data_IF_523822462956
#
_entry.id   IF_523822462956
#
_cell.length_a   1.000
_cell.length_b   1.000
_cell.length_c   1.000
_cell.angle_alpha   90.00
_cell.angle_beta   90.00
_cell.angle_gamma   90.00
#
_symmetry.space_group_name_H-M   'P 1'
#
loop_
_entity.id
_entity.type
_entity.pdbx_description
1 polymer ?
#
# COMPACT_ATOMS: atom_id res chain seq x y z
N UNK A 1 -17.25 -6.34 1.62
CA UNK A 1 -16.71 -6.20 0.69
C UNK A 1 -15.30 -5.91 0.81
N UNK A 2 -14.41 -6.47 0.82
CA UNK A 2 -12.85 -6.55 1.11
C UNK A 2 -12.58 -7.46 -0.40
N UNK A 3 -12.44 -7.24 -1.66
CA UNK A 3 -11.76 -8.22 -2.23
C UNK A 3 -10.53 -8.18 -2.50
N UNK A 4 -10.28 -9.18 -2.16
CA UNK A 4 -8.56 -10.04 -2.38
C UNK A 4 -8.83 -11.31 -1.85
N UNK A 5 -9.46 -11.86 -2.72
CA UNK A 5 -9.41 -13.63 -3.09
C UNK A 5 -8.88 -14.27 -1.82
N UNK A 6 -9.18 -14.32 -0.44
CA UNK A 6 -8.73 -15.31 0.11
C UNK A 6 -7.10 -14.82 0.85
N UNK A 7 -6.61 -14.00 0.78
CA UNK A 7 -5.67 -13.56 1.27
C UNK A 7 -5.05 -13.13 2.44
N UNK A 8 -4.27 -13.54 3.31
CA UNK A 8 -4.20 -12.80 4.57
C UNK A 8 -3.69 -11.37 5.05
N UNK A 9 -4.09 -11.04 5.68
CA UNK A 9 -3.23 -9.29 5.70
C UNK A 9 -2.44 -9.22 5.44
N UNK A 10 -1.43 -9.68 6.11
CA UNK A 10 0.19 -9.84 6.12
C UNK A 10 0.39 -9.61 4.48
N UNK A 11 -0.34 -10.71 3.72
CA UNK A 11 0.54 -10.40 2.81
C UNK A 11 -0.24 -9.53 1.41
N UNK A 12 -1.08 -9.28 1.85
CA UNK A 12 -1.47 -7.63 1.37
C UNK A 12 -0.53 -6.58 1.90
N UNK A 13 -0.33 -6.58 3.01
CA UNK A 13 1.06 -5.31 3.51
C UNK A 13 1.73 -5.56 2.43
N UNK A 14 2.53 -6.66 2.34
CA UNK A 14 3.72 -7.48 1.79
C UNK A 14 3.63 -6.68 -0.03
N UNK A 15 2.41 -6.83 -0.53
CA UNK A 15 2.47 -6.34 -1.76
C UNK A 15 2.25 -5.44 -2.12
N UNK A 16 2.21 -4.30 -1.68
CA UNK A 16 1.76 -2.69 -1.25
C UNK A 16 3.24 -2.20 -0.87
N UNK A 17 4.10 -2.62 0.17
CA UNK A 17 4.85 -2.68 0.50
C UNK A 17 5.63 -2.62 -0.70
N UNK A 18 5.63 -4.02 -1.28
CA UNK A 18 6.89 -4.29 -3.11
C UNK A 18 6.70 -3.20 -3.97
N UNK A 19 5.30 -2.63 -4.20
CA UNK A 19 4.69 -1.97 -5.25
C UNK A 19 5.63 -0.35 -4.52
N UNK A 20 4.96 -0.10 -3.73
CA UNK A 20 5.55 1.37 -3.31
C UNK A 20 7.23 1.26 -3.15
N UNK A 21 7.89 0.06 -2.92
CA UNK A 21 9.26 -0.16 -2.98
C UNK A 21 9.51 -0.03 -4.55
N UNK A 22 9.17 -0.85 -5.83
CA UNK A 22 9.14 -0.20 -7.17
C UNK A 22 9.16 0.91 -7.46
N UNK A 23 8.54 1.74 -6.68
CA UNK A 23 8.39 2.91 -7.13
C UNK A 23 8.66 4.05 -6.46
N UNK A 24 9.74 3.33 -5.36
CA UNK A 24 11.09 4.16 -4.42
C UNK A 24 10.39 5.05 -3.23
N UNK A 25 8.84 5.07 -2.70
CA UNK A 25 8.31 5.20 -1.97
C UNK A 25 8.71 4.23 -0.98
N UNK A 26 9.19 3.71 -0.81
CA UNK A 26 9.39 2.10 0.11
C UNK A 26 10.55 2.07 0.40
N UNK A 27 11.71 1.98 1.10
CA UNK A 27 13.07 1.41 0.87
C UNK A 27 13.50 0.51 2.02
N UNK A 28 12.89 0.29 3.30
CA UNK A 28 12.73 -1.03 4.07
C UNK A 28 12.86 -2.29 3.35
N UNK A 29 12.85 -3.37 4.33
CA UNK A 29 12.57 -4.72 3.74
C UNK A 29 10.29 -4.85 3.90
N UNK A 30 10.26 -5.96 2.78
CA UNK A 30 9.18 -6.34 2.23
C UNK A 30 8.68 -7.07 3.84
N UNK A 31 7.85 -6.86 4.71
CA UNK A 31 7.84 -8.00 6.03
C UNK A 31 6.16 -7.55 6.17
N UNK A 32 5.49 -7.21 5.69
CA UNK A 32 4.28 -7.84 5.81
C UNK A 32 3.44 -6.70 6.93
N UNK A 33 4.18 -6.34 7.76
CA UNK A 33 3.74 -4.90 9.05
C UNK A 33 3.18 -3.78 8.38
N UNK A 34 2.40 -3.51 8.56
CA UNK A 34 1.40 -2.09 8.49
C UNK A 34 2.20 -1.56 9.54
N UNK A 35 3.63 -1.15 9.50
CA UNK A 35 4.11 -0.14 10.92
C UNK A 35 4.02 1.58 10.40
N UNK A 36 4.72 2.29 10.97
CA UNK A 36 4.85 3.79 10.94
C UNK A 36 5.43 3.75 9.42
N UNK A 37 6.69 3.38 9.10
CA UNK A 37 7.26 3.30 7.75
C UNK A 37 6.38 3.22 6.34
N UNK A 38 5.81 2.13 6.88
CA UNK A 38 4.89 1.68 5.62
C UNK A 38 3.64 2.76 5.45
N UNK A 39 3.24 3.42 6.60
CA UNK A 39 2.14 4.09 7.00
C UNK A 39 2.89 5.60 6.09
N UNK A 40 3.73 6.15 6.42
CA UNK A 40 4.87 7.01 5.77
C UNK A 40 4.48 6.90 4.21
N UNK A 41 4.79 5.64 3.83
CA UNK A 41 5.49 5.48 2.32
C UNK A 41 3.97 5.85 1.83
N UNK A 42 3.12 5.10 2.29
CA UNK A 42 1.49 5.48 1.67
C UNK A 42 1.08 6.81 1.32
N UNK A 43 1.24 7.52 2.50
CA UNK A 43 0.96 9.31 2.70
C UNK A 43 1.79 9.63 1.55
N UNK A 44 2.83 9.84 0.96
CA UNK A 44 3.76 10.49 0.23
C UNK A 44 2.95 9.64 -1.14
N UNK A 45 3.09 8.12 -1.39
CA UNK A 45 2.36 8.10 -2.60
C UNK A 45 1.07 8.65 -2.96
N UNK A 46 0.38 9.15 -1.74
CA UNK A 46 -1.03 9.06 -1.77
C UNK A 46 -0.83 10.76 -2.18
N UNK A 47 -0.13 11.44 -1.42
CA UNK A 47 0.13 12.89 -1.64
C UNK A 47 0.36 12.96 -3.43
N UNK A 48 1.49 12.22 -3.89
CA UNK A 48 2.01 12.40 -4.98
C UNK A 48 0.79 12.17 -6.27
N UNK A 49 0.23 11.09 -6.10
CA UNK A 49 -1.08 10.43 -6.88
C UNK A 49 -2.17 11.34 -6.74
N UNK A 50 -2.32 12.26 -5.96
CA UNK A 50 -3.51 13.21 -5.45
C UNK A 50 -4.56 12.13 -5.24
N UNK A 51 -4.51 11.36 -4.47
CA UNK A 51 -5.25 10.26 -3.54
C UNK A 51 -5.64 11.25 -2.42
N UNK A 52 -6.77 10.81 -1.51
CA UNK A 52 -6.79 11.04 0.14
C UNK A 52 -5.56 10.28 0.92
N UNK A 53 -5.13 11.15 1.65
CA UNK A 53 -3.69 11.08 2.36
C UNK A 53 -4.43 10.34 4.15
N UNK A 54 -4.86 8.98 3.72
CA UNK A 54 -5.33 8.18 4.65
C UNK A 54 -3.82 7.36 5.81
N UNK A 55 -3.11 7.25 5.02
CA UNK A 55 -1.82 6.24 5.15
C UNK A 55 -2.31 4.82 5.57
N UNK A 56 -3.60 4.77 5.05
CA UNK A 56 -3.98 3.14 4.67
C UNK A 56 -3.99 2.52 4.10
N UNK A 57 -3.70 1.25 4.16
CA UNK A 57 -4.63 0.15 2.52
C UNK A 57 -6.22 0.34 2.24
N UNK A 58 -6.51 0.85 1.88
CA UNK A 58 -7.82 1.49 1.20
C UNK A 58 -7.69 1.37 -0.75
N UNK A 59 -9.23 1.33 -0.85
CA UNK A 59 -9.58 1.09 -1.85
C UNK A 59 -9.09 2.71 -3.25
N UNK A 60 -8.64 3.80 -2.69
CA UNK A 60 -8.28 4.60 -3.59
C UNK A 60 -6.73 4.15 -3.77
N UNK A 61 -5.85 3.81 -2.78
CA UNK A 61 -4.49 3.54 -3.39
C UNK A 61 -4.59 2.23 -3.61
N UNK A 62 -5.10 1.40 -3.84
CA UNK A 62 -5.21 -0.05 -3.97
C UNK A 62 -5.40 -0.12 -5.41
N UNK A 63 -6.52 0.76 -5.96
CA UNK A 63 -6.94 0.68 -7.76
C UNK A 63 -5.76 1.40 -8.06
N UNK A 64 -5.60 2.59 -7.13
CA UNK A 64 -4.10 3.40 -7.81
C UNK A 64 -2.97 2.29 -8.40
N UNK A 65 -2.93 1.30 -7.44
CA UNK A 65 -1.52 0.74 -7.46
C UNK A 65 -2.10 -0.81 -8.58
N UNK A 66 -2.87 -0.98 -9.10
CA UNK A 66 -4.05 -1.67 -9.59
C UNK A 66 -4.14 -3.00 -8.98
N UNK A 67 -4.11 -3.17 -8.13
CA UNK A 67 -4.65 -4.15 -7.16
C UNK A 67 -5.65 -4.73 -7.10
N UNK A 68 -6.69 -4.03 -7.73
CA UNK A 68 -8.11 -4.07 -8.05
C UNK A 68 -8.84 -2.83 -8.85
N UNK A 69 -10.11 -3.28 -9.94
CA UNK A 69 -10.71 -2.18 -10.42
C UNK A 69 -11.80 -1.75 -10.13
#
# INVERSE_FOLDING_TARGET
>A
MYGYDGLPPDQIIANVQYALQQLGYFSEAVDGVLGGVTRSAIEDYQVENNLPVTGAIDRPLLISLGFIR
#
